data_IF_575607343894
#
_entry.id   IF_575607343894
#
_cell.length_a   1.000
_cell.length_b   1.000
_cell.length_c   1.000
_cell.angle_alpha   90.00
_cell.angle_beta   90.00
_cell.angle_gamma   90.00
#
_symmetry.space_group_name_H-M   'P 1'
#
loop_
_entity.id
_entity.type
_entity.pdbx_description
1 polymer ?
#
# COMPACT_ATOMS: atom_id res chain seq x y z
N UNK A 1 -35.46 -55.28 53.17
CA UNK A 1 -34.52 -55.21 51.85
C UNK A 1 -34.76 -54.36 50.68
N UNK A 2 -34.03 -53.32 51.09
CA UNK A 2 -34.19 -52.12 49.78
C UNK A 2 -33.29 -52.07 49.15
N UNK A 3 -33.29 -53.03 47.67
CA UNK A 3 -32.17 -53.08 46.69
C UNK A 3 -31.82 -51.43 46.12
N UNK A 4 -31.02 -50.74 46.06
CA UNK A 4 -30.42 -49.49 45.45
C UNK A 4 -30.39 -49.33 44.15
N UNK A 5 -30.64 -49.24 43.03
CA UNK A 5 -30.68 -48.55 41.68
C UNK A 5 -29.45 -48.02 41.55
N UNK A 6 -28.06 -48.28 41.07
CA UNK A 6 -27.58 -46.80 40.72
C UNK A 6 -27.63 -47.09 39.25
N UNK A 7 -28.11 -45.88 38.72
CA UNK A 7 -28.16 -45.43 37.36
C UNK A 7 -26.85 -44.40 37.25
N UNK A 8 -25.60 -44.95 36.56
CA UNK A 8 -24.58 -44.21 36.17
C UNK A 8 -25.07 -43.54 34.46
N UNK A 9 -25.18 -42.32 34.89
CA UNK A 9 -24.76 -41.59 33.69
C UNK A 9 -23.91 -41.40 32.91
N UNK A 10 -23.53 -41.90 31.87
CA UNK A 10 -21.95 -41.94 31.08
C UNK A 10 -22.55 -40.26 30.43
N UNK A 11 -21.59 -39.19 30.52
CA UNK A 11 -21.63 -37.62 29.84
C UNK A 11 -20.79 -38.45 28.74
N UNK A 12 -21.38 -38.26 27.63
CA UNK A 12 -20.68 -38.13 26.18
C UNK A 12 -20.02 -36.79 26.06
N UNK A 13 -18.64 -36.59 26.08
CA UNK A 13 -18.08 -35.02 25.71
C UNK A 13 -18.05 -35.36 24.43
N UNK A 14 -18.73 -34.87 23.86
CA UNK A 14 -18.91 -34.44 22.07
C UNK A 14 -17.38 -33.12 22.27
N UNK A 15 -16.70 -33.58 21.73
CA UNK A 15 -15.28 -32.92 21.29
C UNK A 15 -15.72 -31.94 20.11
N UNK A 16 -16.19 -30.61 20.01
CA UNK A 16 -16.25 -29.90 18.81
C UNK A 16 -14.57 -29.92 18.16
N UNK A 17 -14.27 -30.02 17.21
CA UNK A 17 -13.32 -30.10 16.56
C UNK A 17 -13.36 -29.10 15.69
N UNK A 18 -13.47 -27.53 16.03
CA UNK A 18 -13.47 -26.72 15.17
C UNK A 18 -12.34 -26.48 14.04
N UNK A 19 -12.76 -27.12 12.83
CA UNK A 19 -11.60 -27.53 11.70
C UNK A 19 -11.51 -25.42 11.39
N UNK A 20 -10.09 -25.34 12.00
CA UNK A 20 -9.73 -23.59 10.90
C UNK A 20 -9.79 -24.01 9.82
N UNK A 21 -10.34 -23.60 9.20
CA UNK A 21 -10.52 -22.99 7.77
C UNK A 21 -9.10 -22.48 7.17
N UNK A 22 -8.06 -23.13 6.96
CA UNK A 22 -6.35 -22.23 6.83
C UNK A 22 -7.35 -21.51 5.80
N UNK A 23 -7.24 -19.96 5.73
CA UNK A 23 -8.16 -19.19 4.76
C UNK A 23 -6.82 -19.38 3.85
N UNK A 24 -7.58 -19.76 2.28
CA UNK A 24 -6.57 -19.54 0.87
C UNK A 24 -6.26 -18.39 1.13
N UNK A 25 -4.54 -17.69 0.78
CA UNK A 25 -4.04 -16.95 0.07
C UNK A 25 -4.68 -15.68 -0.77
N UNK A 26 -4.41 -14.57 -0.74
CA UNK A 26 -5.07 -13.75 -1.79
C UNK A 26 -5.10 -13.86 -2.91
N UNK A 27 -6.22 -13.96 -3.65
CA UNK A 27 -6.62 -14.07 -5.11
C UNK A 27 -5.80 -13.29 -6.22
N UNK A 28 -5.43 -14.01 -7.27
CA UNK A 28 -4.63 -12.73 -8.18
C UNK A 28 -5.77 -11.24 -8.12
N UNK A 29 -6.76 -11.34 -8.46
CA UNK A 29 -8.18 -9.90 -8.39
C UNK A 29 -7.71 -9.31 -6.86
N UNK A 30 -7.38 -9.67 -6.00
CA UNK A 30 -7.54 -9.04 -4.59
C UNK A 30 -6.11 -8.24 -4.71
N UNK A 31 -4.78 -8.86 -5.58
CA UNK A 31 -4.16 -8.26 -5.30
C UNK A 31 -4.25 -6.88 -6.52
N UNK A 32 -4.83 -7.01 -7.58
CA UNK A 32 -5.57 -5.92 -8.52
C UNK A 32 -5.87 -4.52 -7.68
N UNK A 33 -7.09 -5.30 -7.05
CA UNK A 33 -7.97 -4.04 -6.63
C UNK A 33 -7.02 -3.50 -5.09
N UNK A 34 -6.08 -4.30 -4.57
CA UNK A 34 -4.85 -3.84 -3.28
C UNK A 34 -3.95 -2.44 -4.22
N UNK A 35 -3.41 -3.08 -5.41
CA UNK A 35 -3.24 -1.61 -6.05
C UNK A 35 -3.79 -0.68 -6.63
N UNK A 36 -4.83 -0.92 -6.83
CA UNK A 36 -5.85 0.04 -7.25
C UNK A 36 -6.24 1.12 -6.43
N UNK A 37 -6.45 0.49 -4.90
CA UNK A 37 -7.04 1.49 -3.46
C UNK A 37 -5.43 2.32 -3.00
N UNK A 38 -4.66 1.15 -3.08
CA UNK A 38 -3.65 2.27 -2.14
C UNK A 38 -2.86 3.42 -3.78
N UNK A 39 -2.86 2.92 -4.61
CA UNK A 39 -2.26 4.05 -5.91
C UNK A 39 -3.18 5.34 -5.47
N UNK A 40 -4.38 4.89 -5.41
CA UNK A 40 -5.34 5.71 -5.69
C UNK A 40 -5.20 6.88 -4.49
N UNK A 41 -5.13 6.38 -3.25
CA UNK A 41 -4.84 6.51 -2.14
C UNK A 41 -3.63 7.58 -2.42
N UNK A 42 -1.95 7.46 -2.98
CA UNK A 42 -0.86 8.05 -2.91
C UNK A 42 -1.84 9.29 -4.29
N UNK A 43 -2.05 9.15 -5.05
CA UNK A 43 -2.85 9.91 -5.86
C UNK A 43 -3.53 10.69 -5.14
N UNK A 44 -4.23 10.89 -4.06
CA UNK A 44 -5.36 11.62 -3.75
C UNK A 44 -4.45 12.07 -2.54
N UNK A 45 -3.27 11.86 -1.92
CA UNK A 45 -2.82 12.35 -0.87
C UNK A 45 -1.34 13.64 -1.76
N UNK A 46 -1.37 13.02 -2.94
CA UNK A 46 0.02 14.11 -3.70
C UNK A 46 -0.78 14.82 -4.74
N UNK A 47 -2.02 15.25 -4.89
CA UNK A 47 -2.95 16.00 -5.98
C UNK A 47 -2.67 17.22 -5.20
N UNK A 48 -2.90 17.61 -4.02
CA UNK A 48 -2.84 18.99 -3.50
C UNK A 48 -1.97 19.42 -3.23
N UNK A 49 -0.10 19.18 -2.96
CA UNK A 49 0.83 19.09 -2.63
C UNK A 49 0.94 19.51 -4.61
N UNK A 50 1.11 18.59 -4.74
CA UNK A 50 0.97 18.82 -6.83
C UNK A 50 0.47 20.02 -6.88
N UNK A 51 -0.55 20.40 -6.67
CA UNK A 51 -1.36 21.83 -7.15
C UNK A 51 -0.34 23.18 -6.44
N UNK A 52 0.24 23.75 -5.16
CA UNK A 52 0.81 24.06 -5.02
C UNK A 52 1.93 24.40 -5.41
N UNK A 53 2.69 23.12 -6.02
CA UNK A 53 3.80 23.30 -6.12
C UNK A 53 4.00 23.68 -7.60
N UNK A 54 2.32 23.90 -8.32
CA UNK A 54 1.88 24.56 -9.77
C UNK A 54 1.80 26.26 -9.77
N UNK A 55 1.95 26.80 -8.10
CA UNK A 55 1.15 27.60 -8.07
C UNK A 55 -0.62 27.83 -8.01
N UNK A 56 -1.02 26.74 -7.91
CA UNK A 56 -2.79 26.02 -7.63
C UNK A 56 -3.11 26.26 -6.46
N UNK A 57 -3.09 27.45 -5.86
CA UNK A 57 -3.53 27.65 -4.35
C UNK A 57 -2.26 27.50 -3.08
N UNK A 58 -2.55 27.36 -1.60
CA UNK A 58 -1.83 27.27 -0.62
C UNK A 58 -1.44 26.29 -0.48
N UNK A 59 0.26 25.67 0.54
CA UNK A 59 0.22 24.37 0.72
C UNK A 59 -0.78 23.72 2.30
N UNK A 60 -1.48 22.89 1.68
CA UNK A 60 -2.45 22.23 2.90
C UNK A 60 -1.70 22.18 3.72
N UNK A 61 -3.22 22.27 4.88
CA UNK A 61 -2.55 22.42 6.54
C UNK A 61 -2.35 21.03 7.05
N UNK A 62 -2.84 19.94 6.57
CA UNK A 62 -2.05 18.57 6.45
C UNK A 62 -0.98 17.81 5.81
N UNK A 63 -0.12 19.00 4.77
CA UNK A 63 1.08 18.93 4.35
C UNK A 63 1.78 17.52 4.61
N UNK A 64 2.30 17.96 5.75
CA UNK A 64 2.73 17.38 6.54
C UNK A 64 2.42 15.57 6.96
N UNK A 65 1.25 15.81 7.44
CA UNK A 65 0.23 14.23 7.16
C UNK A 65 0.66 13.27 5.56
N UNK A 66 0.13 14.24 4.64
CA UNK A 66 0.06 13.97 3.32
C UNK A 66 1.54 13.17 2.49
N UNK A 67 2.67 13.78 3.13
CA UNK A 67 3.78 13.27 2.70
C UNK A 67 4.26 12.47 3.55
N UNK A 68 3.55 12.12 4.80
CA UNK A 68 4.15 10.91 5.31
C UNK A 68 3.38 9.98 5.08
N UNK A 69 2.29 9.94 4.66
CA UNK A 69 1.43 9.07 4.31
C UNK A 69 2.23 8.07 3.08
N UNK A 70 2.18 9.26 2.12
CA UNK A 70 2.91 8.53 1.15
C UNK A 70 4.11 7.95 1.38
N UNK A 71 5.04 8.39 1.98
CA UNK A 71 6.27 7.55 2.42
C UNK A 71 5.70 6.14 2.88
N UNK A 72 4.86 6.06 3.90
CA UNK A 72 4.30 4.97 4.38
C UNK A 72 3.39 3.89 3.93
N UNK A 73 2.97 4.21 2.07
CA UNK A 73 2.12 3.90 1.42
C UNK A 73 3.67 3.04 0.47
N UNK A 74 4.37 3.50 0.10
CA UNK A 74 5.37 3.27 -0.40
C UNK A 74 6.33 2.26 0.34
N UNK A 75 6.18 2.05 1.32
CA UNK A 75 6.48 0.37 2.07
C UNK A 75 6.25 -0.70 1.58
N UNK A 76 4.99 -0.25 1.91
CA UNK A 76 3.33 -1.56 1.58
C UNK A 76 2.93 -1.91 0.42
N UNK A 77 3.46 -1.08 -0.56
CA UNK A 77 3.04 -1.07 -2.18
C UNK A 77 3.51 -2.11 -2.86
N UNK A 78 4.64 -2.60 -2.62
CA UNK A 78 5.72 -3.55 -3.81
C UNK A 78 4.82 -4.91 -3.08
N UNK A 79 3.94 -5.32 -1.73
CA UNK A 79 3.25 -6.62 -1.57
C UNK A 79 1.97 -6.52 -3.13
N UNK A 80 1.81 -5.49 -3.00
CA UNK A 80 0.14 -5.62 -3.92
C UNK A 80 0.46 -6.02 -5.53
N UNK A 81 1.85 -6.12 -6.28
CA UNK A 81 1.69 -6.68 -7.10
C UNK A 81 1.95 -8.70 -6.73
N UNK A 82 2.07 -9.34 -5.66
CA UNK A 82 2.09 -10.67 -5.96
C UNK A 82 3.33 -11.35 -6.63
N UNK A 83 3.10 -12.73 -6.94
CA UNK A 83 4.00 -13.53 -7.68
C UNK A 83 4.05 -13.30 -9.39
N UNK A 84 3.02 -13.08 -9.42
CA UNK A 84 2.49 -13.01 -11.31
C UNK A 84 1.73 -11.99 -11.53
N UNK A 85 1.87 -11.76 -12.85
CA UNK A 85 0.59 -10.53 -13.09
C UNK A 85 -0.90 -11.11 -13.41
N UNK A 86 -2.06 -10.42 -13.46
CA UNK A 86 -3.32 -10.67 -13.37
C UNK A 86 -3.56 -9.97 -14.79
N UNK A 87 -4.94 -10.64 -15.12
CA UNK A 87 -5.72 -10.16 -15.93
C UNK A 87 -6.12 -8.67 -15.61
N UNK A 88 -6.12 -7.68 -17.34
CA UNK A 88 -6.40 -6.32 -16.60
C UNK A 88 -5.21 -5.04 -16.17
N UNK A 89 -4.53 -5.50 -15.80
CA UNK A 89 -3.74 -5.22 -15.72
C UNK A 89 -2.24 -4.01 -16.29
N UNK A 90 -2.37 -3.26 -15.88
CA UNK A 90 -1.98 -1.98 -16.45
C UNK A 90 -0.07 -1.99 -16.40
N UNK A 91 0.38 -2.80 -15.69
CA UNK A 91 1.62 -3.20 -15.04
C UNK A 91 2.46 -3.87 -16.48
N UNK A 92 3.61 -3.18 -16.95
CA UNK A 92 4.76 -4.26 -18.04
C UNK A 92 4.97 -5.85 -16.98
N UNK A 93 5.29 -6.44 -18.19
CA UNK A 93 5.77 -7.67 -17.76
C UNK A 93 7.55 -7.63 -16.52
N UNK A 94 7.75 -6.59 -17.11
CA UNK A 94 9.42 -5.87 -16.16
C UNK A 94 9.15 -6.30 -14.48
N UNK A 95 7.96 -5.60 -14.33
CA UNK A 95 7.27 -5.39 -12.76
C UNK A 95 8.10 -6.93 -11.83
N UNK A 96 8.12 -8.13 -12.23
CA UNK A 96 7.93 -9.52 -12.29
C UNK A 96 9.38 -9.85 -12.63
N UNK A 97 9.99 -9.11 -13.94
CA UNK A 97 11.53 -9.82 -14.15
C UNK A 97 12.52 -9.42 -13.96
N UNK A 98 11.99 -7.74 -13.72
CA UNK A 98 13.29 -6.43 -13.45
C UNK A 98 12.90 -6.42 -11.78
N UNK A 99 12.43 -7.37 -10.69
CA UNK A 99 11.69 -7.16 -9.36
C UNK A 99 12.49 -6.53 -8.67
N UNK A 100 14.20 -6.32 -8.23
CA UNK A 100 14.41 -5.36 -7.40
C UNK A 100 14.75 -4.08 -7.92
N UNK A 101 14.83 -3.68 -9.40
CA UNK A 101 14.54 -2.43 -9.84
C UNK A 101 13.25 -1.64 -9.78
N UNK A 102 11.90 -2.61 -9.74
CA UNK A 102 10.83 -2.29 -9.35
C UNK A 102 10.55 -1.88 -7.88
N UNK A 103 11.33 -2.22 -6.78
CA UNK A 103 11.12 -2.19 -5.34
C UNK A 103 11.93 -1.12 -5.04
N UNK A 104 13.09 -0.75 -5.64
CA UNK A 104 13.70 0.47 -5.53
C UNK A 104 13.08 1.37 -5.84
N UNK A 105 12.21 1.11 -7.47
CA UNK A 105 11.30 2.79 -7.45
C UNK A 105 10.51 2.97 -6.28
N UNK A 106 9.85 2.11 -5.33
CA UNK A 106 9.39 2.26 -4.29
C UNK A 106 10.22 2.85 -3.05
N UNK A 107 11.63 2.10 -2.91
CA UNK A 107 12.10 2.73 -2.13
C UNK A 107 12.57 4.11 -2.35
N UNK A 108 12.47 4.39 -3.80
CA UNK A 108 13.13 6.04 -4.13
C UNK A 108 11.60 7.03 -3.60
N UNK A 109 10.63 6.42 -3.51
CA UNK A 109 9.37 7.22 -3.29
C UNK A 109 9.17 7.46 -1.67
N UNK A 110 9.41 6.61 -1.04
CA UNK A 110 9.51 6.19 0.18
C UNK A 110 10.66 7.49 0.96
N UNK A 111 11.97 7.63 0.52
CA UNK A 111 13.26 8.43 0.89
C UNK A 111 12.44 9.89 0.12
N UNK A 112 12.04 10.29 -0.92
CA UNK A 112 11.73 11.37 -1.53
C UNK A 112 10.20 12.07 -0.86
N UNK A 113 9.52 11.13 -0.55
CA UNK A 113 8.28 11.61 0.71
C UNK A 113 8.50 11.92 2.03
N UNK A 114 9.46 11.28 2.51
CA UNK A 114 9.82 11.23 4.19
C UNK A 114 10.57 12.70 4.09
N UNK A 115 11.73 12.66 3.11
CA UNK A 115 12.14 14.12 2.74
C UNK A 115 11.56 15.20 3.09
N UNK A 116 10.09 15.26 1.87
CA UNK A 116 8.96 16.32 1.93
C UNK A 116 8.62 16.60 3.38
N UNK A 117 8.22 15.38 3.94
CA UNK A 117 7.93 15.85 5.19
C UNK A 117 8.57 16.80 6.23
N UNK A 118 9.83 16.61 5.84
CA UNK A 118 10.64 17.35 7.01
C UNK A 118 11.00 18.59 6.27
N UNK A 119 11.36 19.02 5.15
CA UNK A 119 11.07 19.64 4.14
C UNK A 119 9.80 20.80 4.20
N UNK A 120 8.60 20.42 4.61
CA UNK A 120 7.41 21.17 4.90
C UNK A 120 7.52 22.46 6.31
N UNK A 121 8.31 21.20 7.25
CA UNK A 121 8.00 21.96 8.64
C UNK A 121 9.59 22.64 8.41
N UNK A 122 9.77 23.11 8.13
CA UNK A 122 10.62 24.35 7.42
C UNK A 122 10.43 25.83 7.03
N UNK A 123 9.36 25.60 6.58
CA UNK A 123 8.61 26.71 6.26
C UNK A 123 8.74 27.62 4.83
N UNK A 124 9.72 26.61 4.27
CA UNK A 124 10.45 27.22 3.43
C UNK A 124 9.36 27.02 1.80
N UNK A 125 9.10 28.15 1.26
CA UNK A 125 8.06 27.57 0.02
C UNK A 125 8.80 26.75 -0.99
N UNK A 126 9.81 27.61 -1.68
CA UNK A 126 10.88 27.38 -2.71
C UNK A 126 11.14 25.83 -2.16
N UNK A 127 11.73 25.82 -1.35
CA UNK A 127 12.46 24.28 -0.98
C UNK A 127 11.39 23.52 -1.06
N UNK A 128 9.89 23.44 -0.78
CA UNK A 128 8.98 22.70 -0.50
C UNK A 128 8.54 22.44 -2.11
N UNK A 129 8.58 23.18 -2.49
CA UNK A 129 8.36 23.06 -3.86
C UNK A 129 8.99 22.24 -5.25
N UNK A 130 10.35 21.89 -4.76
CA UNK A 130 11.32 21.34 -5.23
C UNK A 130 11.37 20.06 -4.74
N UNK A 131 10.89 19.52 -3.84
CA UNK A 131 10.99 18.35 -2.65
C UNK A 131 9.54 17.98 -3.24
N UNK A 132 8.48 18.55 -3.45
CA UNK A 132 7.21 17.93 -4.14
C UNK A 132 7.77 17.42 -5.46
N UNK A 133 8.51 18.58 -6.45
CA UNK A 133 9.11 17.89 -7.70
C UNK A 133 9.61 16.59 -7.70
N UNK A 134 10.64 16.39 -6.50
CA UNK A 134 11.31 15.31 -6.31
C UNK A 134 10.51 14.00 -6.17
N UNK A 135 9.65 14.28 -5.57
CA UNK A 135 8.59 12.72 -5.39
C UNK A 135 7.74 13.08 -6.82
N UNK A 136 7.16 13.76 -7.51
CA UNK A 136 6.88 13.61 -8.58
C UNK A 136 7.64 12.82 -9.69
N UNK A 137 8.77 13.59 -9.41
CA UNK A 137 9.83 12.52 -10.63
C UNK A 137 10.20 11.33 -10.13
N UNK A 138 10.26 10.91 -8.91
CA UNK A 138 10.01 9.19 -8.06
C UNK A 138 9.07 8.59 -8.97
N UNK A 139 7.83 8.82 -8.66
CA UNK A 139 6.51 8.30 -9.45
C UNK A 139 6.86 7.98 -11.01
N UNK A 140 7.06 9.52 -12.00
CA UNK A 140 7.38 9.22 -13.04
C UNK A 140 8.19 8.60 -13.92
N UNK A 141 9.35 8.40 -13.15
CA UNK A 141 10.81 7.35 -13.28
C UNK A 141 10.22 6.13 -13.48
N UNK A 142 9.52 5.48 -11.99
CA UNK A 142 8.51 4.44 -12.00
C UNK A 142 7.47 4.33 -12.72
N UNK A 143 7.01 4.31 -13.32
CA UNK A 143 5.92 4.18 -14.13
C UNK A 143 6.79 4.25 -15.41
N UNK A 144 7.41 5.20 -16.40
CA UNK A 144 8.00 4.95 -17.22
C UNK A 144 8.81 3.72 -18.10
N UNK A 145 9.09 3.02 -16.92
CA UNK A 145 9.58 1.84 -16.72
C UNK A 145 8.65 0.52 -16.73
N UNK A 146 8.17 0.97 -15.56
CA UNK A 146 7.17 -0.12 -14.95
C UNK A 146 5.26 -0.03 -15.70
N UNK A 147 4.75 1.05 -16.03
CA UNK A 147 3.30 0.82 -16.05
C UNK A 147 3.12 1.16 -17.94
N UNK A 148 2.49 0.31 -18.54
CA UNK A 148 1.83 0.24 -20.04
C UNK A 148 1.44 1.98 -20.17
N UNK A 149 1.84 2.19 -21.33
CA UNK A 149 1.11 3.54 -22.00
C UNK A 149 -0.05 3.26 -22.31
N UNK A 150 -1.18 4.15 -21.96
CA UNK A 150 -2.39 4.18 -22.68
C UNK A 150 -2.17 4.50 -23.91
#
# INVERSE_FOLDING_TARGET
>A
MQLKALMSATLASATLIASVALAAGPKPEDYLESRHGLLQTVRIQFGPLGAFSQGQGDLPADAVQRAETIAALAKILPVAWGKEDVPKSSSKPEVFTQKDKFNDGFKVLNTEATKLAEVIKTGNADAVKAQIGAVGKACKSCHDDFKQKD
#
